data_IF_986657670705
#
_entry.id   IF_986657670705
#
_cell.length_a   1.000
_cell.length_b   1.000
_cell.length_c   1.000
_cell.angle_alpha   90.00
_cell.angle_beta   90.00
_cell.angle_gamma   90.00
#
_symmetry.space_group_name_H-M   'P 1'
#
loop_
_entity.id
_entity.type
_entity.pdbx_description
1 polymer ?
#
# COMPACT_ATOMS: atom_id res chain seq x y z
N UNK A 1 -22.07 -1.62 3.47
CA UNK A 1 -21.44 -0.37 3.16
C UNK A 1 -20.40 -0.15 2.34
N UNK A 2 -20.03 0.96 1.40
CA UNK A 2 -18.94 0.37 0.51
C UNK A 2 -18.41 1.88 0.93
N UNK A 3 -16.99 1.53 1.57
CA UNK A 3 -15.87 2.38 2.01
C UNK A 3 -15.76 2.95 1.17
N UNK A 4 -14.90 4.43 0.87
CA UNK A 4 -14.35 5.12 -0.28
C UNK A 4 -13.46 5.62 0.50
N UNK A 5 -12.12 5.56 0.30
CA UNK A 5 -11.20 6.18 0.87
C UNK A 5 -11.01 7.49 0.13
N UNK A 6 -10.28 8.27 0.40
CA UNK A 6 -9.81 9.45 0.23
C UNK A 6 -8.40 10.24 -0.29
N UNK A 7 -7.47 9.55 0.12
CA UNK A 7 -5.93 10.15 0.16
C UNK A 7 -5.14 8.61 0.28
N UNK A 8 -4.73 8.54 -0.61
CA UNK A 8 -3.38 7.66 -0.36
C UNK A 8 -2.38 7.39 -0.20
N UNK A 9 -1.67 7.50 0.82
CA UNK A 9 -0.27 7.90 0.90
C UNK A 9 0.59 6.51 0.59
N UNK A 10 1.52 7.03 -0.06
CA UNK A 10 2.75 6.02 -0.46
C UNK A 10 3.83 6.26 -0.36
N UNK A 11 4.15 5.69 1.10
CA UNK A 11 5.72 5.78 1.15
C UNK A 11 6.67 4.83 0.41
N UNK A 12 8.10 5.39 -0.20
CA UNK A 12 8.68 4.94 -0.89
C UNK A 12 7.81 5.45 -2.73
N UNK A 13 6.88 6.12 -2.67
CA UNK A 13 6.07 6.31 -3.86
C UNK A 13 6.97 7.41 -5.32
N UNK A 14 7.55 7.47 -4.25
CA UNK A 14 9.20 7.98 -5.68
C UNK A 14 10.20 6.85 -6.97
N UNK A 15 9.97 5.55 -6.00
CA UNK A 15 10.28 4.71 -6.62
C UNK A 15 9.28 4.33 -7.90
N UNK A 16 10.04 2.83 -8.81
CA UNK A 16 9.48 2.62 -9.55
C UNK A 16 8.05 2.34 -9.63
N UNK A 17 8.27 1.05 -8.51
CA UNK A 17 6.33 0.27 -8.50
C UNK A 17 5.80 1.60 -7.61
N UNK A 18 6.19 2.10 -6.49
CA UNK A 18 5.28 3.36 -6.23
C UNK A 18 5.45 4.62 -7.46
N UNK A 19 5.72 4.92 -7.91
CA UNK A 19 5.57 5.46 -9.34
C UNK A 19 4.32 4.93 -9.78
N UNK A 20 4.74 3.91 -10.18
CA UNK A 20 3.52 3.31 -11.19
C UNK A 20 2.14 2.85 -11.13
N UNK A 21 2.02 3.10 -9.04
CA UNK A 21 0.63 3.20 -8.36
C UNK A 21 0.28 4.50 -8.18
N UNK A 22 1.20 5.21 -8.14
CA UNK A 22 0.89 6.63 -7.67
C UNK A 22 0.14 7.37 -8.65
N UNK A 23 0.42 6.81 -9.95
CA UNK A 23 0.38 7.35 -11.23
C UNK A 23 -1.07 6.60 -11.89
N UNK A 24 -1.24 6.15 -11.23
CA UNK A 24 -2.47 4.94 -11.86
C UNK A 24 -3.55 5.72 -10.87
N UNK A 25 -3.94 5.93 -9.44
CA UNK A 25 -4.32 6.00 -8.76
C UNK A 25 -4.37 7.61 -8.64
N UNK A 26 -3.96 8.45 -9.28
CA UNK A 26 -4.43 9.72 -9.58
C UNK A 26 -5.58 9.79 -10.51
N UNK A 27 -5.28 8.84 -11.51
CA UNK A 27 -6.40 8.91 -12.45
C UNK A 27 -7.31 8.51 -12.30
N UNK A 28 -7.64 7.80 -10.80
CA UNK A 28 -9.16 7.20 -10.59
C UNK A 28 -9.67 8.60 -9.81
N UNK A 29 -9.05 9.79 -9.14
CA UNK A 29 -9.13 10.69 -8.67
C UNK A 29 -9.36 10.33 -6.86
N UNK A 30 -8.10 9.92 -6.97
CA UNK A 30 -7.49 9.72 -5.37
C UNK A 30 -6.50 10.76 -5.17
N UNK A 31 -6.64 11.53 -3.92
CA UNK A 31 -6.02 12.13 -3.37
C UNK A 31 -4.63 11.16 -3.13
N UNK A 32 -3.37 11.58 -3.77
CA UNK A 32 -2.42 10.82 -3.55
C UNK A 32 -0.55 11.42 -3.13
N UNK A 33 -0.08 11.10 -1.96
CA UNK A 33 0.56 11.75 -1.39
C UNK A 33 1.58 10.94 -1.26
N UNK A 34 3.27 11.34 -1.61
CA UNK A 34 4.44 10.27 -1.84
C UNK A 34 5.71 10.88 -1.23
N UNK A 35 6.41 9.91 -0.34
CA UNK A 35 7.47 10.35 0.20
C UNK A 35 8.44 11.46 -0.72
N UNK A 36 8.97 12.04 -0.21
CA UNK A 36 9.73 13.13 -0.55
C UNK A 36 11.58 12.72 -1.00
N UNK A 37 12.10 13.85 -1.82
CA UNK A 37 13.07 12.68 -1.87
C UNK A 37 14.22 12.82 -1.50
N UNK A 38 13.99 13.00 0.15
CA UNK A 38 14.65 12.40 1.33
C UNK A 38 14.15 12.09 2.40
N UNK A 39 13.08 11.05 1.82
CA UNK A 39 12.15 10.37 2.63
C UNK A 39 11.71 11.21 4.26
N UNK A 40 11.44 12.69 4.31
CA UNK A 40 11.80 13.00 5.55
C UNK A 40 10.14 13.63 5.99
N UNK A 41 8.94 13.10 4.90
CA UNK A 41 7.82 13.18 5.28
C UNK A 41 6.77 12.20 5.65
N UNK A 42 7.21 11.06 5.95
CA UNK A 42 6.57 9.56 5.79
C UNK A 42 5.79 9.40 6.88
N UNK A 43 6.37 10.38 8.70
CA UNK A 43 5.48 10.43 9.27
C UNK A 43 3.94 10.48 8.53
N UNK A 44 4.33 12.13 8.07
CA UNK A 44 2.87 12.86 7.83
C UNK A 44 1.92 12.09 6.72
N UNK A 45 2.97 11.31 5.85
CA UNK A 45 2.09 10.49 5.13
C UNK A 45 1.15 9.31 5.94
N UNK A 46 1.80 8.78 6.86
CA UNK A 46 1.64 7.80 7.98
C UNK A 46 0.52 8.91 8.00
N UNK A 47 0.05 9.63 8.62
CA UNK A 47 -1.20 10.38 9.88
C UNK A 47 -2.38 10.64 8.77
N UNK A 48 -1.92 11.05 7.39
CA UNK A 48 -3.05 11.64 6.38
C UNK A 48 -3.76 10.58 5.58
N UNK A 49 -2.79 9.42 5.33
CA UNK A 49 -3.21 8.51 4.53
C UNK A 49 -4.50 7.60 5.17
N UNK A 50 -5.88 7.69 4.23
CA UNK A 50 -6.91 6.73 4.60
C UNK A 50 -6.34 5.19 4.09
N UNK A 51 -5.46 5.16 3.25
CA UNK A 51 -4.52 3.95 2.47
C UNK A 51 -3.04 4.31 2.68
N UNK A 52 -2.30 3.10 3.04
CA UNK A 52 -1.14 3.56 3.70
C UNK A 52 -0.19 2.32 3.14
N UNK A 53 0.21 2.70 1.85
CA UNK A 53 1.04 2.07 1.14
C UNK A 53 2.95 1.77 1.09
N UNK A 54 3.48 0.88 1.99
CA UNK A 54 4.96 0.80 1.86
C UNK A 54 5.68 0.08 1.11
N UNK A 55 6.21 0.99 -0.05
CA UNK A 55 6.24 0.73 -1.15
C UNK A 55 8.06 1.01 -1.14
N UNK A 56 9.26 0.17 -0.60
CA UNK A 56 10.73 0.53 -0.25
C UNK A 56 11.24 -0.11 -0.50
N UNK A 57 12.58 -0.45 -0.75
CA UNK A 57 13.68 -1.34 -1.15
C UNK A 57 13.08 -2.86 0.24
N UNK A 58 13.01 -3.59 -0.25
CA UNK A 58 13.21 -4.92 0.91
C UNK A 58 13.67 -4.52 1.91
N UNK A 59 15.12 -4.92 1.70
CA UNK A 59 15.71 -4.79 3.19
C UNK A 59 15.30 -3.30 4.06
N UNK A 60 14.68 -2.42 3.45
CA UNK A 60 14.24 -1.39 4.45
C UNK A 60 12.76 -1.62 4.75
N UNK A 61 11.55 -2.36 4.02
CA UNK A 61 10.40 -2.51 4.71
C UNK A 61 10.02 -2.81 6.20
N UNK A 62 10.52 -3.55 6.76
CA UNK A 62 10.57 -3.62 8.33
C UNK A 62 10.86 -2.36 9.34
N UNK A 63 12.00 -1.88 8.68
CA UNK A 63 12.45 -0.79 9.41
C UNK A 63 11.51 0.29 9.42
N UNK A 64 10.78 0.03 7.94
CA UNK A 64 10.30 1.60 7.63
C UNK A 64 8.81 1.47 8.74
N UNK A 65 8.31 0.29 8.35
CA UNK A 65 6.82 -0.30 8.98
C UNK A 65 7.48 -0.02 10.73
N UNK A 66 7.91 -0.04 11.00
CA UNK A 66 8.54 0.07 12.76
C UNK A 66 8.03 1.14 12.87
N UNK A 67 8.86 2.54 11.96
CA UNK A 67 8.84 3.90 12.10
C UNK A 67 7.75 4.64 12.13
N UNK A 68 6.72 4.27 11.10
CA UNK A 68 5.47 5.03 10.63
C UNK A 68 4.38 3.88 11.29
N UNK A 69 4.39 3.19 11.84
CA UNK A 69 3.26 1.98 11.62
C UNK A 69 2.69 2.76 13.38
N UNK A 70 2.98 3.36 14.07
CA UNK A 70 2.34 3.79 15.37
C UNK A 70 1.63 5.29 14.77
N UNK A 71 1.70 5.80 13.42
CA UNK A 71 1.42 7.06 13.39
C UNK A 71 0.58 7.15 12.07
N UNK A 72 -0.24 5.46 11.81
CA UNK A 72 -1.29 4.92 10.84
C UNK A 72 -2.46 5.11 11.65
N UNK A 73 -3.35 5.92 11.25
CA UNK A 73 -4.70 5.54 11.94
C UNK A 73 -5.46 4.46 12.44
N UNK A 74 -6.01 4.27 13.08
CA UNK A 74 -6.68 2.97 13.51
C UNK A 74 -7.31 2.53 12.45
N UNK A 75 -8.20 3.35 12.11
CA UNK A 75 -9.58 3.55 10.74
C UNK A 75 -8.88 3.56 9.74
N UNK A 76 -7.73 3.65 9.12
CA UNK A 76 -6.64 3.49 8.01
C UNK A 76 -6.48 2.06 8.04
N UNK A 77 -5.80 1.55 6.51
CA UNK A 77 -5.22 0.36 6.10
C UNK A 77 -3.65 0.79 5.93
N UNK A 78 -3.23 -0.45 6.09
CA UNK A 78 -1.82 -0.39 5.68
C UNK A 78 -1.49 -1.52 5.12
N UNK A 79 -0.86 -1.44 4.01
CA UNK A 79 -0.24 -2.01 2.93
C UNK A 79 0.73 -2.23 2.61
N UNK A 80 1.55 -3.24 2.07
CA UNK A 80 2.97 -3.16 1.28
C UNK A 80 2.68 -3.60 0.08
N UNK A 81 4.15 -3.50 -0.61
CA UNK A 81 4.19 -4.30 -2.46
C UNK A 81 5.45 -4.89 -2.04
N UNK A 82 5.83 -6.11 -1.31
CA UNK A 82 7.06 -7.19 -0.59
C UNK A 82 7.10 -8.17 -1.27
N UNK A 83 7.63 -8.62 -1.92
CA UNK A 83 7.22 -9.65 -2.69
C UNK A 83 7.82 -11.05 -1.21
N UNK A 84 8.17 -10.65 -0.43
CA UNK A 84 8.50 -11.53 0.67
C UNK A 84 7.44 -11.48 1.70
N UNK A 85 5.79 -11.94 2.34
CA UNK A 85 5.35 -11.87 3.04
C UNK A 85 5.06 -12.04 4.61
N UNK A 86 6.19 -12.70 5.14
CA UNK A 86 5.92 -13.09 6.83
C UNK A 86 6.37 -11.75 7.46
N UNK A 87 7.61 -11.43 7.19
CA UNK A 87 8.50 -10.23 8.21
C UNK A 87 7.59 -8.91 8.16
N UNK A 88 7.02 -8.77 6.33
CA UNK A 88 6.49 -7.19 6.44
C UNK A 88 5.15 -7.54 7.21
N UNK A 89 3.97 -8.40 7.47
CA UNK A 89 3.29 -8.48 7.85
C UNK A 89 2.96 -8.80 8.97
N UNK A 90 4.05 -9.07 9.61
CA UNK A 90 4.19 -9.52 11.04
C UNK A 90 4.30 -8.18 11.50
N UNK A 91 5.24 -7.32 11.07
CA UNK A 91 5.63 -5.86 11.10
C UNK A 91 4.74 -4.95 11.41
N UNK A 92 3.57 -4.88 10.07
CA UNK A 92 2.33 -4.20 10.17
C UNK A 92 1.55 -4.82 11.35
N UNK A 93 1.30 -5.98 11.41
CA UNK A 93 0.40 -6.15 12.99
C UNK A 93 0.87 -6.07 14.33
N UNK A 94 2.46 -5.94 14.37
CA UNK A 94 2.73 -5.42 15.53
C UNK A 94 3.01 -4.15 15.34
N UNK A 95 3.69 -3.07 14.54
CA UNK A 95 3.58 -2.04 15.04
C UNK A 95 2.99 -0.94 14.57
N UNK A 96 1.57 -1.39 13.83
CA UNK A 96 0.29 -0.50 13.90
C UNK A 96 -1.30 -1.01 14.42
N UNK A 97 -2.08 -0.27 14.33
CA UNK A 97 -3.36 -0.45 15.17
C UNK A 97 -4.35 -0.81 13.81
N UNK A 98 -3.75 -0.42 12.34
CA UNK A 98 -4.55 -0.12 11.41
C UNK A 98 -5.04 -1.40 10.91
N UNK A 99 -6.19 -1.52 10.01
CA UNK A 99 -6.18 -2.71 9.31
C UNK A 99 -4.96 -3.15 8.45
N UNK A 100 -4.80 -4.30 7.97
CA UNK A 100 -3.49 -5.19 7.65
C UNK A 100 -3.95 -6.02 6.50
N UNK A 101 -3.41 -5.96 5.29
CA UNK A 101 -3.79 -6.54 4.21
C UNK A 101 -2.53 -6.41 3.31
N UNK A 102 -1.75 -7.48 3.53
CA UNK A 102 0.02 -7.62 2.53
C UNK A 102 -0.36 -7.43 1.44
N UNK A 103 0.29 -7.10 0.42
CA UNK A 103 0.26 -6.98 -1.18
C UNK A 103 1.18 -8.20 -1.15
N UNK A 104 1.45 -8.20 -2.85
CA UNK A 104 2.57 -9.15 -3.35
C UNK A 104 2.19 -8.88 -5.13
N UNK A 105 2.44 -7.29 -5.68
CA UNK A 105 2.69 -7.76 -6.74
C UNK A 105 3.35 -8.94 -7.79
N UNK A 106 3.23 -10.10 -8.79
CA UNK A 106 3.77 -11.00 -9.14
C UNK A 106 4.29 -10.19 -10.80
N UNK A 107 4.53 -9.13 -10.79
CA UNK A 107 5.25 -8.61 -11.89
C UNK A 107 6.42 -7.55 -11.10
N UNK A 108 7.36 -7.01 -12.13
CA UNK A 108 8.72 -6.16 -11.76
C UNK A 108 8.13 -4.80 -11.85
N UNK A 109 9.03 -3.88 -11.64
CA UNK A 109 8.18 -2.18 -12.12
C UNK A 109 8.77 -2.04 -13.37
N UNK A 110 9.65 -2.58 -13.98
CA UNK A 110 9.85 -2.63 -15.69
C UNK A 110 8.73 -2.48 -16.52
N UNK A 111 7.69 -2.97 -16.01
CA UNK A 111 6.28 -2.95 -16.72
C UNK A 111 6.16 -1.49 -17.40
N UNK A 112 4.68 -1.32 -18.71
CA UNK A 112 4.70 -0.08 -18.90
C UNK A 112 3.26 0.06 -18.60
N UNK A 113 2.30 -1.18 -18.11
CA UNK A 113 1.06 -0.72 -17.73
C UNK A 113 0.77 -1.61 -16.58
N UNK A 114 0.06 -1.47 -15.42
CA UNK A 114 -0.45 -2.40 -15.09
C UNK A 114 -1.40 -3.05 -15.47
N UNK A 115 -2.41 -3.15 -16.42
CA UNK A 115 -3.71 -3.67 -17.15
C UNK A 115 -2.60 -4.94 -17.30
N UNK A 116 -3.68 -6.04 -17.08
CA UNK A 116 -3.13 -7.60 -17.09
C UNK A 116 -2.44 -8.18 -16.55
N UNK A 117 -1.73 -7.07 -15.42
CA UNK A 117 -1.08 -7.82 -14.39
C UNK A 117 -1.55 -8.82 -12.96
N UNK A 118 -0.80 -9.32 -12.72
CA UNK A 118 -1.49 -9.90 -11.20
C UNK A 118 -0.98 -9.73 -9.99
N UNK A 119 -1.55 -9.35 -8.96
CA UNK A 119 -0.71 -9.44 -7.79
C UNK A 119 -1.88 -10.02 -6.30
N UNK A 120 -1.17 -10.59 -5.71
CA UNK A 120 -1.63 -11.26 -4.58
C UNK A 120 -2.10 -10.60 -3.20
N UNK A 121 -3.17 -10.40 -2.48
CA UNK A 121 -3.49 -9.90 -1.19
C UNK A 121 -3.81 -10.96 -0.48
N UNK A 122 -3.21 -10.35 0.69
CA UNK A 122 -3.45 -11.32 2.32
C UNK A 122 -3.60 -10.33 3.40
N UNK A 123 -5.25 -10.45 3.28
CA UNK A 123 -5.72 -10.12 4.69
C UNK A 123 -5.22 -10.53 6.09
N UNK A 124 -4.91 -9.87 6.97
CA UNK A 124 -4.63 -10.27 8.02
C UNK A 124 -5.30 -9.69 9.19
N UNK A 125 -6.27 -8.20 8.90
CA UNK A 125 -6.78 -7.55 10.13
C UNK A 125 -7.54 -6.72 9.35
N UNK A 126 -8.56 -7.17 9.74
CA UNK A 126 -10.12 -5.97 9.82
C UNK A 126 -10.77 -6.65 8.67
N UNK A 127 -12.08 -5.98 8.47
CA UNK A 127 -13.02 -6.52 7.33
C UNK A 127 -13.10 -5.26 6.21
N UNK A 128 -12.72 -4.38 6.46
CA UNK A 128 -13.42 -3.08 5.74
C UNK A 128 -13.25 -2.60 4.55
N UNK A 129 -11.35 -2.94 4.05
CA UNK A 129 -10.49 -2.54 3.32
C UNK A 129 -10.45 -3.51 1.78
N UNK A 130 -11.13 -4.61 2.11
CA UNK A 130 -10.71 -5.82 1.20
C UNK A 130 -11.78 -5.54 0.42
N UNK A 131 -12.81 -5.21 0.26
CA UNK A 131 -13.24 -4.92 -0.80
C UNK A 131 -13.14 -4.20 -1.99
N UNK A 132 -13.23 -2.74 -1.04
CA UNK A 132 -12.20 -1.93 -1.64
C UNK A 132 -10.97 -1.94 -2.49
N UNK A 133 -10.05 -2.32 -1.90
CA UNK A 133 -8.75 -2.84 -2.17
C UNK A 133 -9.00 -3.76 -3.54
N UNK A 134 -9.76 -4.66 -3.53
CA UNK A 134 -9.70 -5.80 -4.70
C UNK A 134 -10.60 -5.17 -5.35
N UNK A 135 -11.89 -4.33 -5.45
CA UNK A 135 -12.36 -3.52 -6.82
C UNK A 135 -11.26 -2.52 -7.21
N UNK A 136 -10.89 -1.48 -6.54
CA UNK A 136 -9.39 -0.49 -7.12
C UNK A 136 -8.90 -0.94 -8.02
N UNK A 137 -7.89 -2.16 -7.45
CA UNK A 137 -6.55 -3.04 -8.37
C UNK A 137 -7.88 -3.34 -9.55
N UNK A 138 -8.70 -3.78 -9.34
CA UNK A 138 -9.44 -4.94 -10.59
C UNK A 138 -9.98 -3.27 -11.71
N UNK A 139 -10.01 -1.89 -10.94
CA UNK A 139 -10.64 -1.24 -12.05
C UNK A 139 -8.95 -0.50 -12.43
N UNK A 140 -7.88 -0.68 -11.80
CA UNK A 140 -6.42 -0.54 -12.69
C UNK A 140 -6.22 -1.99 -13.94
N UNK A 141 -7.12 -2.91 -13.72
CA UNK A 141 -7.02 -3.68 -14.59
C UNK A 141 -6.22 -4.49 -13.88
N UNK A 142 -5.68 -4.78 -12.53
CA UNK A 142 -5.05 -6.06 -12.40
C UNK A 142 -5.76 -6.96 -11.44
N UNK A 143 -5.48 -8.14 -11.78
CA UNK A 143 -5.89 -9.35 -11.28
C UNK A 143 -5.59 -9.57 -9.90
N UNK A 144 -6.47 -9.77 -8.85
CA UNK A 144 -6.16 -9.88 -7.43
C UNK A 144 -6.61 -11.54 -7.47
N UNK A 145 -5.65 -12.52 -6.85
CA UNK A 145 -5.79 -13.82 -5.81
C UNK A 145 -5.61 -13.24 -4.45
N UNK A 146 -6.63 -14.08 -3.91
CA UNK A 146 -7.06 -13.69 -2.05
C UNK A 146 -6.03 -15.15 -1.60
N UNK A 147 -4.94 -14.87 -0.51
CA UNK A 147 -4.06 -15.78 0.42
C UNK A 147 -4.26 -16.15 1.58
#
# INVERSE_FOLDING_TARGET
>A
MNYQPKTISIIGGRGKMGSLFAEAFRLFDYTVLVSDKENTNNLELAKHGDIVIVSVPLEKTEQVIEEIGPYVRKEALLTDFTSVKMKPVAAMLKYSQAEVIGGHPLFGPSIDLLKGQNMILCPERGEKYLSWYTNALDSLGVKVTLM
#
